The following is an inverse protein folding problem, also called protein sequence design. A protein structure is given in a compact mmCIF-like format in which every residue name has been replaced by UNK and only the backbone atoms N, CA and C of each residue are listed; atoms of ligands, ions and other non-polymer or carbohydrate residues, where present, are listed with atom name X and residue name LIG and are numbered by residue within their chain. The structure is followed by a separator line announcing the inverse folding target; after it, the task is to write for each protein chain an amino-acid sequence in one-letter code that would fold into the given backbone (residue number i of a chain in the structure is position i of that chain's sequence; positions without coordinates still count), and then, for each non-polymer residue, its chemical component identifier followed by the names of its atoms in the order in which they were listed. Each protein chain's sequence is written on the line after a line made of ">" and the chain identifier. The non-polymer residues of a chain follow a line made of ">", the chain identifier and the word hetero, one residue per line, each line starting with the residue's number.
data_IF_077027682222
#
_entry.id   IF_077027682222
#
_cell.length_a   1.000
_cell.length_b   1.000
_cell.length_c   1.000
_cell.angle_alpha   90.00
_cell.angle_beta   90.00
_cell.angle_gamma   90.00
#
_symmetry.space_group_name_H-M   'P 1'
#
loop_
_entity.id
_entity.type
_entity.pdbx_description
1 polymer ?
#
# COMPACT_ATOMS: atom_id res chain seq x y z
N UNK A 1 43.87 5.85 9.82
CA UNK A 1 42.87 4.83 9.64
C UNK A 1 42.74 3.83 8.41
N UNK A 2 42.95 2.77 8.25
CA UNK A 2 42.58 1.67 7.50
C UNK A 2 41.33 2.03 6.95
N UNK A 3 40.95 1.64 5.18
CA UNK A 3 39.47 1.70 5.02
C UNK A 3 39.23 0.14 5.00
N UNK A 4 37.87 0.16 5.47
CA UNK A 4 37.63 -1.18 5.67
C UNK A 4 37.19 -2.00 4.63
N UNK A 5 37.38 -3.14 4.78
CA UNK A 5 37.46 -4.33 3.68
C UNK A 5 36.34 -4.22 2.61
N UNK A 6 36.14 -4.68 1.52
CA UNK A 6 35.28 -4.89 0.39
C UNK A 6 34.06 -5.92 0.96
N UNK A 7 34.32 -6.54 1.91
CA UNK A 7 33.69 -7.89 2.34
C UNK A 7 32.74 -6.96 3.75
N UNK A 8 33.02 -6.15 4.41
CA UNK A 8 32.89 -5.69 5.37
C UNK A 8 32.04 -4.48 4.94
N UNK A 9 31.77 -3.62 3.18
CA UNK A 9 31.25 -3.17 2.97
C UNK A 9 29.75 -3.17 3.00
N UNK A 10 29.94 -4.21 2.11
CA UNK A 10 28.87 -5.12 1.31
C UNK A 10 27.93 -5.62 2.51
N UNK A 11 28.29 -6.18 3.28
CA UNK A 11 27.75 -6.64 4.70
C UNK A 11 26.71 -5.61 5.16
N UNK A 12 27.47 -4.36 5.12
CA UNK A 12 26.73 -2.90 6.11
C UNK A 12 26.00 -2.29 4.89
N UNK A 13 26.08 -2.69 3.60
CA UNK A 13 25.07 -2.36 2.43
C UNK A 13 24.01 -3.04 2.70
N UNK A 14 24.11 -4.35 2.84
CA UNK A 14 22.91 -5.56 2.87
C UNK A 14 22.40 -5.62 4.42
N UNK A 15 22.73 -4.98 5.28
CA UNK A 15 22.46 -5.00 6.66
C UNK A 15 21.40 -3.25 6.02
N UNK A 16 21.67 -2.28 5.79
CA UNK A 16 21.23 -1.14 5.73
C UNK A 16 19.97 -1.19 4.28
N UNK A 17 19.36 -1.79 3.32
CA UNK A 17 18.73 -2.35 2.20
C UNK A 17 17.61 -3.14 3.34
N UNK A 18 18.51 -3.84 4.48
CA UNK A 18 16.95 -4.45 5.08
C UNK A 18 15.88 -3.62 6.03
N UNK A 19 17.21 -2.95 6.57
CA UNK A 19 16.48 -2.10 7.29
C UNK A 19 15.52 -0.76 6.28
N UNK A 20 15.83 -0.07 5.43
CA UNK A 20 14.94 0.35 4.63
C UNK A 20 13.94 -0.33 4.04
N UNK A 21 14.02 -1.40 3.73
CA UNK A 21 12.99 -2.17 3.03
C UNK A 21 12.08 -2.35 4.66
N UNK A 22 12.36 -2.53 5.98
CA UNK A 22 11.38 -2.79 7.18
C UNK A 22 10.51 -1.49 6.94
N UNK A 23 11.56 -0.56 7.38
CA UNK A 23 11.13 0.96 7.02
C UNK A 23 10.03 1.43 6.73
N UNK A 24 10.00 0.79 5.09
CA UNK A 24 9.32 1.14 3.66
C UNK A 24 7.76 0.20 4.23
N UNK A 25 8.52 -0.83 4.47
CA UNK A 25 7.13 -2.04 5.05
C UNK A 25 6.26 -1.19 6.17
N UNK A 26 6.93 -0.97 7.40
CA UNK A 26 6.11 -0.35 8.33
C UNK A 26 5.38 0.96 7.79
N UNK A 27 5.91 1.83 7.24
CA UNK A 27 4.97 3.41 6.74
C UNK A 27 3.86 2.82 5.96
N UNK A 28 4.35 1.40 4.99
CA UNK A 28 3.04 1.19 3.69
C UNK A 28 1.93 0.60 4.91
N UNK A 29 2.34 0.16 6.04
CA UNK A 29 1.19 -0.69 7.00
C UNK A 29 0.76 0.50 7.50
N UNK A 30 1.44 1.63 8.34
CA UNK A 30 0.62 2.53 8.89
C UNK A 30 -0.72 3.48 7.73
N UNK A 31 -0.23 3.53 6.79
CA UNK A 31 -0.86 4.30 5.55
C UNK A 31 -1.92 3.64 5.54
N UNK A 32 -2.14 2.60 5.34
CA UNK A 32 -3.09 1.24 5.07
C UNK A 32 -4.24 1.30 6.45
N UNK A 33 -3.53 1.53 7.31
CA UNK A 33 -4.35 1.29 8.69
C UNK A 33 -5.21 2.64 8.67
N UNK A 34 -4.60 3.50 8.21
CA UNK A 34 -5.55 5.00 8.90
C UNK A 34 -6.48 4.96 7.14
N UNK A 35 -6.07 4.40 5.99
CA UNK A 35 -7.27 4.09 4.77
C UNK A 35 -8.19 3.20 5.37
N UNK A 36 -7.96 2.04 6.00
CA UNK A 36 -8.61 1.41 7.05
C UNK A 36 -9.27 2.00 7.77
N UNK A 37 -9.28 2.97 8.71
CA UNK A 37 -10.47 3.87 9.28
C UNK A 37 -11.11 4.92 8.55
N UNK A 38 -10.70 5.43 7.80
CA UNK A 38 -11.67 5.98 6.56
C UNK A 38 -12.68 5.54 6.05
N UNK A 39 -12.02 4.24 5.70
CA UNK A 39 -13.12 3.49 4.92
C UNK A 39 -14.40 2.66 5.91
N UNK A 40 -13.86 2.09 6.92
CA UNK A 40 -14.58 1.95 8.53
C UNK A 40 -15.73 3.06 8.28
N UNK A 41 -15.39 4.12 8.54
CA UNK A 41 -16.37 5.13 9.08
C UNK A 41 -17.41 5.38 7.75
N UNK A 42 -17.31 5.18 6.00
CA UNK A 42 -18.05 5.17 5.02
C UNK A 42 -18.96 4.62 5.48
N UNK A 43 -18.26 2.98 5.28
CA UNK A 43 -18.78 1.75 6.05
C UNK A 43 -19.97 1.86 6.55
N UNK A 44 -19.67 2.46 8.18
CA UNK A 44 -20.48 2.83 8.66
C UNK A 44 -21.78 3.42 8.87
N UNK A 45 -21.46 4.40 7.87
CA UNK A 45 -22.71 5.11 7.17
C UNK A 45 -23.45 4.34 6.18
N UNK A 46 -23.02 3.61 5.89
CA UNK A 46 -23.67 2.07 4.81
C UNK A 46 -23.01 2.83 3.49
N UNK A 47 -22.03 4.27 3.39
CA UNK A 47 -21.35 4.25 1.75
C UNK A 47 -20.29 3.15 1.67
N UNK A 48 -20.10 2.35 0.34
CA UNK A 48 -19.25 1.45 0.11
C UNK A 48 -18.63 2.29 -1.08
N UNK A 49 -17.70 2.47 -1.05
CA UNK A 49 -16.87 3.66 -2.07
C UNK A 49 -16.77 2.83 -3.59
N UNK A 50 -16.30 1.23 -2.84
CA UNK A 50 -16.13 0.62 -4.54
C UNK A 50 -17.23 0.12 -4.85
N UNK A 51 -18.62 0.01 -4.17
CA UNK A 51 -20.34 -0.28 -4.84
C UNK A 51 -20.73 1.12 -5.26
N UNK A 52 -20.05 2.45 -4.79
CA UNK A 52 -21.13 3.07 -5.18
C UNK A 52 -20.70 3.09 -6.67
N UNK A 53 -22.36 4.13 -7.14
CA UNK A 53 -22.66 3.74 -8.62
C UNK A 53 -22.67 2.36 -9.63
N UNK A 54 -22.71 0.93 -8.63
CA UNK A 54 -22.54 0.27 -9.50
C UNK A 54 -24.60 -0.45 -9.00
N UNK A 55 -24.96 -0.13 -10.23
CA UNK A 55 -27.01 -0.75 -10.58
C UNK A 55 -26.07 -2.28 -10.96
N UNK A 56 -27.30 -2.71 -9.75
CA UNK A 56 -27.23 -4.22 -9.71
C UNK A 56 -28.12 -4.43 -11.11
N UNK A 57 -27.90 -5.28 -12.23
CA UNK A 57 -28.40 -5.74 -13.47
C UNK A 57 -27.40 -5.93 -14.65
N UNK A 58 -28.20 -6.25 -15.96
CA UNK A 58 -27.37 -6.37 -17.13
C UNK A 58 -27.02 -4.90 -17.02
N UNK A 59 -25.59 -5.28 -17.44
CA UNK A 59 -24.61 -3.54 -18.20
C UNK A 59 -25.47 -3.47 -19.68
N UNK A 60 -26.05 -1.94 -19.45
CA UNK A 60 -26.90 -1.58 -20.89
C UNK A 60 -25.50 -1.94 -22.00
N UNK A 61 -26.28 -2.34 -22.79
CA UNK A 61 -25.44 -2.55 -24.39
C UNK A 61 -25.65 -1.10 -24.86
N UNK A 62 -24.40 -0.77 -25.24
CA UNK A 62 -24.29 0.83 -25.85
C UNK A 62 -25.04 0.10 -27.54
N UNK A 63 -26.25 0.87 -27.69
CA UNK A 63 -26.85 0.55 -28.82
C UNK A 63 -26.06 1.74 -30.01
N UNK A 64 -25.44 2.06 -30.07
CA UNK A 64 -24.68 3.16 -30.63
C UNK A 64 -23.19 2.55 -30.90
N UNK A 65 -22.45 1.09 -30.60
CA UNK A 65 -21.07 0.56 -30.95
C UNK A 65 -21.38 -0.58 -32.40
#
# INVERSE_FOLDING_TARGET
>A
MSKPSRATQAKRTRERSRQERQQEKLEKRAQRKELKKTRAEWLAEGIDPDLMDIVPGPQEMDRDL
#
